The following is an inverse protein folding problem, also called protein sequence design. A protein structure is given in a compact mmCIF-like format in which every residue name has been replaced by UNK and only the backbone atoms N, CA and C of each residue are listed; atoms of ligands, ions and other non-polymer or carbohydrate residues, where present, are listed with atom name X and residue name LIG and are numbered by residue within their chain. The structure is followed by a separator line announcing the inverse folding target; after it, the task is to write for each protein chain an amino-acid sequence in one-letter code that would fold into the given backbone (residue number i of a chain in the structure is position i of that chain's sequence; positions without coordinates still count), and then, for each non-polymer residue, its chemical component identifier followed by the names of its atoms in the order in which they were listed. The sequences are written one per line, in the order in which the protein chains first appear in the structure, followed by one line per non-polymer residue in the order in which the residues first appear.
data_IF_218303237933
#
_entry.id   IF_218303237933
#
_cell.length_a   1.000
_cell.length_b   1.000
_cell.length_c   1.000
_cell.angle_alpha   90.00
_cell.angle_beta   90.00
_cell.angle_gamma   90.00
#
_symmetry.space_group_name_H-M   'P 1'
#
loop_
_entity.id
_entity.type
_entity.pdbx_description
1 polymer ?
#
# COMPACT_ATOMS: atom_id res chain seq x y z
N UNK A 1 38.31 23.23 -24.21
CA UNK A 1 37.73 21.60 -24.32
C UNK A 1 36.60 21.01 -25.30
N UNK A 2 36.52 21.07 -26.04
CA UNK A 2 35.06 20.15 -26.78
C UNK A 2 35.01 18.99 -26.82
N UNK A 3 33.89 18.26 -26.51
CA UNK A 3 33.57 16.91 -25.94
C UNK A 3 33.17 16.12 -27.39
N UNK A 4 33.45 15.06 -27.60
CA UNK A 4 33.96 14.36 -28.52
C UNK A 4 32.94 13.14 -28.97
N UNK A 5 31.71 13.35 -28.20
CA UNK A 5 30.91 12.08 -28.30
C UNK A 5 29.55 12.51 -28.41
N UNK A 6 28.62 13.10 -29.53
CA UNK A 6 27.96 13.02 -29.90
C UNK A 6 27.68 12.41 -31.59
N UNK A 7 27.67 11.14 -31.74
CA UNK A 7 27.47 10.50 -33.02
C UNK A 7 27.41 8.99 -32.92
N UNK A 8 25.67 8.83 -33.14
CA UNK A 8 25.75 7.77 -33.56
C UNK A 8 23.81 7.16 -33.80
N UNK A 9 23.42 8.04 -34.81
CA UNK A 9 22.26 8.01 -35.29
C UNK A 9 21.77 6.55 -36.01
N UNK A 10 20.65 5.10 -35.74
CA UNK A 10 20.64 3.87 -35.96
C UNK A 10 19.32 3.68 -36.20
N UNK A 11 18.71 4.35 -37.36
CA UNK A 11 18.01 3.85 -38.20
C UNK A 11 17.74 2.32 -38.24
N UNK A 12 16.83 1.84 -37.72
CA UNK A 12 15.66 0.73 -38.38
C UNK A 12 14.47 0.59 -38.20
N UNK A 13 14.24 1.11 -39.60
CA UNK A 13 12.64 0.29 -40.19
C UNK A 13 12.74 -1.13 -40.15
N UNK A 14 11.29 -2.01 -39.98
CA UNK A 14 11.21 -2.88 -40.18
C UNK A 14 9.69 -3.16 -40.33
N UNK A 15 8.77 -3.11 -40.79
CA UNK A 15 7.67 -3.84 -41.12
C UNK A 15 7.10 -5.10 -40.55
N UNK A 16 6.13 -5.18 -39.99
CA UNK A 16 5.21 -6.06 -39.74
C UNK A 16 4.25 -5.89 -40.30
N UNK A 17 3.68 -6.60 -41.06
CA UNK A 17 2.21 -6.63 -41.89
C UNK A 17 1.06 -6.94 -40.68
N UNK A 18 -0.40 -5.91 -40.91
CA UNK A 18 -1.45 -6.22 -40.45
C UNK A 18 -2.33 -7.61 -41.15
N UNK A 19 -2.57 -8.56 -40.35
CA UNK A 19 -4.05 -9.45 -40.39
C UNK A 19 -5.02 -8.99 -40.26
N UNK A 20 -5.81 -8.67 -40.49
CA UNK A 20 -7.13 -8.84 -39.94
C UNK A 20 -7.84 -10.27 -39.65
N UNK A 21 -8.11 -10.31 -38.51
CA UNK A 21 -9.03 -11.75 -38.10
C UNK A 21 -10.40 -11.67 -37.50
N UNK A 22 -11.25 -11.45 -38.64
CA UNK A 22 -12.26 -11.64 -38.19
C UNK A 22 -13.16 -12.96 -37.56
N UNK A 23 -13.48 -12.56 -36.18
CA UNK A 23 -14.31 -13.65 -36.06
C UNK A 23 -15.00 -13.06 -34.34
N UNK A 24 -16.28 -13.10 -34.94
CA UNK A 24 -17.72 -12.95 -34.73
C UNK A 24 -17.80 -13.31 -32.83
N UNK A 25 -18.28 -12.52 -32.24
CA UNK A 25 -18.43 -12.77 -30.84
C UNK A 25 -19.67 -13.53 -30.67
N UNK A 26 -19.24 -14.72 -29.94
CA UNK A 26 -20.34 -15.62 -28.96
C UNK A 26 -21.08 -15.29 -27.87
N UNK A 27 -21.95 -14.80 -28.33
CA UNK A 27 -23.17 -14.78 -27.61
C UNK A 27 -23.09 -15.63 -26.42
N UNK A 28 -22.32 -15.12 -25.18
CA UNK A 28 -22.29 -15.71 -23.48
C UNK A 28 -23.78 -14.96 -23.11
N UNK A 29 -24.65 -16.14 -22.62
CA UNK A 29 -25.96 -15.72 -21.97
C UNK A 29 -25.55 -15.22 -20.69
N UNK A 30 -26.70 -13.81 -20.69
CA UNK A 30 -26.32 -12.74 -19.57
C UNK A 30 -26.79 -13.46 -18.16
N UNK A 31 -25.94 -14.11 -17.45
CA UNK A 31 -26.16 -14.54 -15.96
C UNK A 31 -27.35 -12.94 -15.08
N UNK A 32 -28.17 -13.50 -14.61
CA UNK A 32 -28.78 -12.31 -13.99
C UNK A 32 -27.70 -12.05 -12.64
N UNK A 33 -27.45 -11.07 -12.65
CA UNK A 33 -26.18 -10.51 -11.14
C UNK A 33 -27.49 -10.04 -10.55
N UNK A 34 -28.21 -10.40 -9.81
CA UNK A 34 -28.56 -9.41 -8.75
C UNK A 34 -27.60 -8.96 -7.94
N UNK A 35 -27.92 -7.52 -8.08
CA UNK A 35 -26.74 -6.88 -7.37
C UNK A 35 -27.72 -6.80 -6.06
N UNK A 36 -27.34 -7.96 -5.04
CA UNK A 36 -27.26 -7.51 -3.66
C UNK A 36 -27.13 -6.64 -2.58
N UNK A 37 -27.37 -5.45 -3.35
CA UNK A 37 -26.82 -4.26 -2.79
C UNK A 37 -27.77 -4.13 -1.03
N UNK A 38 -27.72 -5.22 -0.39
CA UNK A 38 -27.72 -4.79 1.20
C UNK A 38 -26.32 -3.76 1.42
N UNK A 39 -26.89 -2.72 2.09
CA UNK A 39 -25.93 -1.79 2.36
C UNK A 39 -25.26 -2.49 3.54
N UNK A 40 -24.46 -3.36 3.47
CA UNK A 40 -23.81 -3.85 4.64
C UNK A 40 -22.83 -3.12 5.44
N UNK A 41 -23.45 -2.75 6.70
CA UNK A 41 -22.71 -1.98 8.03
C UNK A 41 -20.99 -2.53 7.94
N UNK A 42 -20.27 -1.51 7.38
CA UNK A 42 -18.56 -2.11 7.45
C UNK A 42 -18.17 -2.10 9.08
N UNK A 43 -18.94 -2.75 9.88
CA UNK A 43 -18.59 -2.78 10.93
C UNK A 43 -17.53 -4.62 10.59
N UNK A 44 -16.99 -4.88 9.46
CA UNK A 44 -16.23 -6.03 9.48
C UNK A 44 -15.01 -5.95 9.78
N UNK A 45 -14.64 -6.38 11.50
CA UNK A 45 -13.88 -6.52 11.89
C UNK A 45 -12.84 -7.46 11.42
N UNK A 46 -11.71 -7.04 11.16
CA UNK A 46 -10.44 -8.55 10.65
C UNK A 46 -10.22 -9.32 11.65
N UNK A 47 -10.48 -10.88 10.92
CA UNK A 47 -10.47 -11.60 12.00
C UNK A 47 -9.15 -11.85 12.68
N UNK A 48 -8.85 -12.55 13.54
CA UNK A 48 -7.97 -12.40 15.04
C UNK A 48 -7.13 -13.30 13.92
N UNK A 49 -7.32 -14.62 13.34
CA UNK A 49 -6.58 -14.89 12.66
C UNK A 49 -5.44 -13.73 11.06
N UNK A 50 -6.44 -13.46 10.61
CA UNK A 50 -6.03 -12.34 9.56
C UNK A 50 -4.63 -11.52 10.35
N UNK A 51 -4.85 -10.68 11.15
CA UNK A 51 -4.53 -9.74 12.49
C UNK A 51 -3.19 -10.97 12.81
N UNK A 52 -3.20 -12.07 13.48
CA UNK A 52 -2.10 -12.82 13.39
C UNK A 52 -0.79 -13.29 12.39
N UNK A 53 -1.18 -13.55 10.75
CA UNK A 53 -0.88 -13.67 9.83
C UNK A 53 -0.31 -12.10 9.44
N UNK A 54 -0.53 -11.14 9.79
CA UNK A 54 -0.29 -9.84 9.20
C UNK A 54 0.97 -9.18 10.02
N UNK A 55 0.90 -9.57 11.94
CA UNK A 55 1.74 -9.63 12.67
C UNK A 55 3.12 -10.36 12.26
N UNK A 56 2.69 -12.21 12.07
CA UNK A 56 3.93 -12.46 11.29
C UNK A 56 4.60 -12.55 10.29
N UNK A 57 3.68 -12.19 9.46
CA UNK A 57 4.44 -11.09 8.39
C UNK A 57 5.43 -9.92 8.42
N UNK A 58 4.92 -8.84 9.33
CA UNK A 58 5.68 -7.91 9.46
C UNK A 58 6.57 -8.47 10.52
N UNK A 59 6.48 -9.31 11.35
CA UNK A 59 8.12 -9.46 12.42
C UNK A 59 9.08 -10.63 11.53
N UNK A 60 9.00 -10.95 10.51
CA UNK A 60 9.65 -11.44 9.47
C UNK A 60 10.20 -10.62 8.78
N UNK A 61 9.47 -9.86 8.08
CA UNK A 61 9.99 -9.15 7.25
C UNK A 61 10.97 -8.25 7.71
N UNK A 62 10.75 -7.47 8.93
CA UNK A 62 11.39 -6.61 9.79
C UNK A 62 12.91 -6.92 10.30
N UNK A 63 12.86 -8.07 10.09
CA UNK A 63 14.24 -8.68 10.96
C UNK A 63 15.22 -8.53 9.67
N UNK A 64 14.93 -8.93 8.38
CA UNK A 64 15.43 -9.32 7.10
C UNK A 64 15.51 -7.81 5.90
N UNK A 65 13.97 -6.61 6.04
CA UNK A 65 14.24 -5.55 5.16
C UNK A 65 15.56 -4.84 5.43
N UNK A 66 16.14 -4.43 4.67
CA UNK A 66 16.88 -3.52 4.76
C UNK A 66 16.38 -1.85 4.45
N UNK A 67 15.09 -1.57 4.34
CA UNK A 67 14.50 -0.43 3.52
C UNK A 67 14.69 0.38 4.15
N UNK A 68 14.76 0.60 5.68
CA UNK A 68 14.85 1.55 6.76
C UNK A 68 16.16 2.16 6.83
N UNK A 69 17.50 1.42 6.30
CA UNK A 69 18.92 2.39 6.06
C UNK A 69 19.37 3.10 5.29
N UNK A 70 18.01 3.66 4.16
CA UNK A 70 17.77 4.86 3.71
C UNK A 70 17.86 6.03 4.36
N UNK A 71 17.11 6.01 5.50
CA UNK A 71 16.75 7.51 6.30
C UNK A 71 17.79 7.55 7.24
N UNK A 72 18.94 8.41 6.88
CA UNK A 72 19.59 9.35 7.81
C UNK A 72 19.13 9.95 8.76
N UNK A 73 18.23 10.55 8.35
CA UNK A 73 18.02 12.15 8.97
C UNK A 73 17.57 11.93 10.55
N UNK A 74 17.36 13.10 11.34
CA UNK A 74 17.41 12.97 12.64
C UNK A 74 16.00 13.81 12.56
N UNK A 75 15.03 13.79 13.19
CA UNK A 75 13.35 14.72 13.90
C UNK A 75 13.84 15.25 14.75
N UNK A 76 13.30 16.59 15.00
CA UNK A 76 13.85 17.21 15.82
C UNK A 76 12.29 18.34 16.17
N UNK A 77 11.15 18.68 15.21
CA UNK A 77 10.46 19.09 15.46
C UNK A 77 9.07 18.38 16.10
N UNK A 78 8.07 19.33 16.27
CA UNK A 78 7.03 18.83 16.90
C UNK A 78 6.18 17.36 16.41
N UNK A 79 5.83 16.04 16.84
CA UNK A 79 5.46 14.80 16.22
C UNK A 79 4.51 15.14 15.34
N UNK A 80 3.57 16.00 15.55
CA UNK A 80 2.25 16.59 14.06
C UNK A 80 3.04 17.13 12.97
N UNK A 81 4.50 17.72 12.94
CA UNK A 81 4.99 18.09 11.98
C UNK A 81 5.75 17.50 11.44
N UNK A 82 6.05 16.61 12.05
CA UNK A 82 7.09 15.64 11.44
C UNK A 82 6.21 14.51 10.68
N UNK A 83 4.88 14.36 11.20
CA UNK A 83 3.88 13.31 10.63
C UNK A 83 3.22 13.97 9.37
N UNK A 84 3.38 15.64 9.19
CA UNK A 84 2.58 16.16 8.22
C UNK A 84 4.08 15.83 6.88
N UNK A 85 5.29 16.39 7.10
CA UNK A 85 6.44 16.29 6.76
C UNK A 85 6.65 15.11 5.67
N UNK A 86 6.14 14.18 6.82
CA UNK A 86 6.35 13.08 5.60
C UNK A 86 5.43 12.23 5.52
N UNK A 87 3.89 12.60 5.49
CA UNK A 87 3.11 11.77 5.05
C UNK A 87 2.85 11.17 3.59
N UNK A 88 3.86 11.14 2.64
CA UNK A 88 4.29 10.77 1.65
C UNK A 88 5.01 9.59 1.49
N UNK A 89 5.87 10.00 2.52
CA UNK A 89 6.85 8.59 2.92
C UNK A 89 6.45 8.07 3.25
N UNK A 90 5.77 7.64 4.65
CA UNK A 90 4.57 6.47 5.21
C UNK A 90 4.08 5.91 4.42
N UNK A 91 3.10 6.96 3.20
CA UNK A 91 2.21 6.30 2.26
C UNK A 91 3.22 5.44 1.59
N UNK A 92 4.24 5.52 0.73
CA UNK A 92 5.15 4.80 0.19
C UNK A 92 5.88 3.49 1.39
N UNK A 93 6.03 3.67 2.37
CA UNK A 93 6.35 2.54 3.09
C UNK A 93 5.55 1.68 3.44
N UNK A 94 4.60 2.47 3.40
CA UNK A 94 3.38 0.89 3.48
C UNK A 94 2.70 0.30 2.38
N UNK A 95 3.05 1.02 1.26
CA UNK A 95 3.01 0.31 -0.31
C UNK A 95 4.04 -0.54 -0.62
N UNK A 96 5.41 -0.21 -0.14
CA UNK A 96 6.45 -0.88 -0.28
C UNK A 96 6.89 -2.21 0.36
N UNK A 97 6.54 -1.82 1.63
CA UNK A 97 6.80 -3.04 2.79
C UNK A 97 5.81 -4.06 3.14
N UNK A 98 4.29 -3.62 2.03
CA UNK A 98 3.43 -4.78 2.21
C UNK A 98 3.35 -4.98 0.95
N UNK A 99 4.04 -5.06 -0.08
CA UNK A 99 4.43 -5.79 -1.67
C UNK A 99 4.88 -6.88 -1.27
N UNK A 100 4.02 -8.51 -1.93
CA UNK A 100 4.45 -9.48 -2.11
C UNK A 100 3.37 -10.07 -0.72
N UNK A 101 3.65 -11.40 -0.72
CA UNK A 101 3.18 -12.56 0.61
C UNK A 101 2.01 -12.35 0.27
N UNK A 102 1.58 -12.16 1.53
CA UNK A 102 -0.26 -12.12 1.57
C UNK A 102 -0.80 -10.91 1.02
N UNK A 103 -0.04 -10.11 0.60
CA UNK A 103 -0.52 -8.85 -0.01
C UNK A 103 -0.44 -8.87 -1.48
N UNK A 104 0.33 -9.96 -1.85
CA UNK A 104 -0.11 -10.08 -3.63
C UNK A 104 -1.68 -10.61 -3.71
N UNK A 105 -2.11 -10.78 -2.74
CA UNK A 105 -3.09 -11.67 -3.39
C UNK A 105 -4.33 -10.40 -4.26
N UNK A 106 -4.91 -11.30 -5.31
CA UNK A 106 -5.70 -10.39 -6.23
C UNK A 106 -6.89 -10.44 -6.35
N UNK A 107 -7.69 -10.31 -5.40
CA UNK A 107 -8.99 -10.78 -4.40
C UNK A 107 -8.82 -9.46 -3.62
N UNK A 108 -10.29 -8.89 -3.72
CA UNK A 108 -10.44 -8.08 -2.53
C UNK A 108 -11.39 -8.59 -1.02
N UNK A 109 -10.71 -8.08 -0.03
CA UNK A 109 -11.17 -8.92 1.26
C UNK A 109 -12.56 -8.52 1.85
N UNK A 110 -13.37 -7.32 1.40
CA UNK A 110 -14.53 -6.95 1.22
C UNK A 110 -15.54 -8.32 0.28
N UNK A 111 -15.42 -7.52 -0.70
CA UNK A 111 -16.00 -8.01 -1.58
C UNK A 111 -15.59 -9.68 -2.52
N UNK A 112 -14.85 -10.09 -2.32
CA UNK A 112 -14.26 -11.04 -2.87
C UNK A 112 -13.96 -11.13 -4.50
N UNK A 113 -13.90 -9.41 -4.67
CA UNK A 113 -14.23 -9.44 -6.51
C UNK A 113 -12.50 -9.46 -6.51
N UNK A 114 -11.85 -10.31 -7.56
CA UNK A 114 -10.79 -10.52 -8.58
C UNK A 114 -10.69 -9.47 -9.53
N UNK A 115 -9.64 -8.61 -9.14
CA UNK A 115 -10.06 -7.26 -10.42
C UNK A 115 -8.48 -7.34 -10.89
N UNK A 116 -8.53 -6.85 -12.39
CA UNK A 116 -7.44 -7.11 -13.05
C UNK A 116 -6.64 -5.47 -12.65
N UNK A 117 -7.47 -4.58 -11.97
CA UNK A 117 -6.57 -3.42 -11.13
C UNK A 117 -6.10 -3.84 -10.16
N UNK A 118 -4.96 -3.08 -9.84
CA UNK A 118 -4.61 -2.52 -8.20
C UNK A 118 -5.08 -2.90 -7.56
N UNK A 119 -5.63 -3.75 -6.24
CA UNK A 119 -6.19 -3.47 -4.71
C UNK A 119 -5.38 -2.17 -4.53
N UNK A 120 -5.73 -1.95 -3.20
CA UNK A 120 -5.83 -0.64 -2.26
C UNK A 120 -5.55 -0.87 -0.88
N UNK A 121 -5.02 -0.58 -0.19
CA UNK A 121 -4.66 -0.63 1.12
C UNK A 121 -5.19 0.08 1.87
N UNK A 122 -6.55 -0.04 2.51
CA UNK A 122 -7.15 0.25 3.63
C UNK A 122 -6.69 0.26 4.94
N UNK A 123 -6.62 1.91 5.48
CA UNK A 123 -6.47 1.70 6.94
C UNK A 123 -7.57 1.70 7.71
N UNK A 124 -7.71 0.91 9.21
CA UNK A 124 -8.96 1.13 9.84
C UNK A 124 -10.21 2.06 9.77
N UNK A 125 -10.82 1.96 9.93
CA UNK A 125 -11.77 3.07 10.50
C UNK A 125 -11.69 3.40 11.61
N UNK A 126 -11.56 5.00 11.84
CA UNK A 126 -11.04 5.21 13.40
C UNK A 126 -9.67 5.67 13.51
N UNK A 127 -8.96 4.90 12.58
CA UNK A 127 -7.08 4.99 12.93
C UNK A 127 -6.55 4.92 11.61
N UNK A 128 -6.74 6.73 11.04
CA UNK A 128 -6.03 6.68 9.79
C UNK A 128 -4.57 6.82 9.89
N UNK A 129 -3.98 7.11 8.73
CA UNK A 129 -2.19 7.10 8.34
C UNK A 129 -1.84 7.78 9.36
N UNK A 130 -2.34 9.13 9.68
CA UNK A 130 -1.70 9.76 10.73
C UNK A 130 -2.20 9.50 11.97
N UNK A 131 -2.87 9.17 12.62
CA UNK A 131 -3.34 8.76 13.81
C UNK A 131 -2.16 7.29 14.25
N UNK A 132 -1.97 6.20 12.96
CA UNK A 132 -1.03 5.26 13.46
C UNK A 132 0.32 5.87 13.25
N UNK A 133 0.49 6.73 12.59
CA UNK A 133 2.15 7.40 12.87
C UNK A 133 2.13 8.02 13.69
N UNK A 134 0.97 8.81 14.92
CA UNK A 134 1.22 9.46 15.95
C UNK A 134 1.20 8.41 16.88
N UNK A 135 0.53 7.25 16.82
CA UNK A 135 0.78 5.83 17.78
C UNK A 135 2.16 5.76 18.07
N UNK A 136 2.73 5.66 17.07
CA UNK A 136 4.25 5.21 16.76
C UNK A 136 5.03 6.38 17.32
N UNK A 137 4.66 7.09 17.39
CA UNK A 137 5.68 8.01 17.45
C UNK A 137 5.69 8.72 19.14
N UNK A 138 4.56 8.73 19.59
CA UNK A 138 3.91 8.89 21.05
C UNK A 138 4.66 7.61 21.83
N UNK A 139 5.06 6.39 21.35
CA UNK A 139 5.27 5.47 21.74
C UNK A 139 6.82 4.81 21.86
N UNK A 140 7.46 5.55 20.51
CA UNK A 140 9.15 6.00 20.93
C UNK A 140 9.78 7.25 21.04
N UNK A 141 8.97 8.00 21.09
CA UNK A 141 9.00 9.37 21.30
C UNK A 141 8.07 9.97 22.23
N UNK A 142 7.77 9.82 23.45
CA UNK A 142 6.90 10.61 24.33
C UNK A 142 7.25 12.05 24.93
N UNK A 143 8.66 12.36 24.89
CA UNK A 143 9.29 13.48 25.07
C UNK A 143 9.26 14.14 23.61
N UNK A 144 8.49 15.13 23.25
CA UNK A 144 8.33 15.86 21.73
C UNK A 144 9.94 16.82 22.12
N UNK A 145 10.47 16.55 23.07
CA UNK A 145 11.60 17.59 23.06
C UNK A 145 12.99 16.62 22.48
N UNK A 146 12.87 15.62 22.51
CA UNK A 146 14.09 14.79 22.50
C UNK A 146 13.96 14.01 20.92
N UNK A 147 15.25 14.52 19.99
CA UNK A 147 15.06 14.29 18.89
C UNK A 147 15.13 12.50 18.69
N UNK A 148 14.75 12.28 17.30
CA UNK A 148 14.79 10.75 16.87
C UNK A 148 15.45 10.75 15.41
N UNK A 149 16.07 9.33 15.18
CA UNK A 149 16.68 9.05 13.73
C UNK A 149 15.09 8.62 13.11
N UNK A 150 14.95 8.81 11.66
CA UNK A 150 13.47 8.88 10.95
C UNK A 150 13.54 7.26 10.57
N UNK A 151 14.70 6.63 10.48
CA UNK A 151 14.63 5.00 10.33
C UNK A 151 14.05 4.35 11.60
N UNK A 152 14.04 5.28 12.91
CA UNK A 152 13.90 4.76 14.17
C UNK A 152 12.20 4.99 14.16
N UNK A 153 11.39 6.62 13.60
CA UNK A 153 10.24 6.85 13.38
C UNK A 153 9.57 5.43 12.33
N UNK A 154 10.16 5.70 10.61
CA UNK A 154 9.36 4.83 10.02
C UNK A 154 9.05 3.09 10.37
N UNK A 155 10.55 2.68 11.26
CA UNK A 155 10.30 1.44 11.51
C UNK A 155 9.38 1.19 12.30
N UNK A 156 9.15 2.08 13.61
CA UNK A 156 7.95 1.95 14.41
C UNK A 156 6.57 1.80 14.04
N UNK A 157 6.56 3.34 13.06
CA UNK A 157 5.21 3.04 12.25
C UNK A 157 4.83 1.73 11.14
N UNK A 158 5.85 1.79 10.84
CA UNK A 158 5.70 -0.14 9.93
C UNK A 158 4.88 -1.01 10.84
N UNK A 159 5.42 -1.30 12.41
CA UNK A 159 5.30 -2.11 13.66
C UNK A 159 3.96 -1.95 14.32
N UNK A 160 3.35 -0.22 13.92
CA UNK A 160 1.97 0.10 14.25
C UNK A 160 1.16 -0.94 13.81
N UNK A 161 1.56 -1.52 12.84
CA UNK A 161 0.58 -2.06 11.83
C UNK A 161 0.50 -3.77 12.73
N UNK A 162 1.13 -4.18 13.71
CA UNK A 162 0.77 -5.54 13.87
C UNK A 162 -0.61 -4.96 14.92
N UNK A 163 -0.68 -3.89 15.35
CA UNK A 163 -1.92 -3.91 16.09
C UNK A 163 -3.57 -3.01 15.31
N UNK A 164 -2.90 -2.65 14.36
CA UNK A 164 -3.84 -1.86 13.13
C UNK A 164 -4.09 -2.40 12.02
N UNK A 165 -5.37 -2.91 11.70
CA UNK A 165 -5.28 -4.02 10.55
C UNK A 165 -5.05 -3.06 8.87
N UNK A 166 -4.40 -3.99 8.89
CA UNK A 166 -4.05 -3.14 6.61
C UNK A 166 -4.87 -4.12 5.68
N UNK A 167 -6.30 -3.50 5.59
CA UNK A 167 -7.44 -4.27 4.63
C UNK A 167 -6.86 -4.52 3.11
N UNK A 168 -7.17 -5.04 2.07
CA UNK A 168 -6.86 -5.04 0.35
C UNK A 168 -8.20 -4.82 0.17
N UNK A 169 -8.16 -3.71 -0.48
CA UNK A 169 -9.75 -3.83 -0.90
C UNK A 169 -9.90 -3.35 -2.32
N UNK A 170 -11.26 -3.93 -2.61
CA UNK A 170 -10.48 -2.75 -4.60
C UNK A 170 -11.02 -1.53 -4.07
N UNK A 171 -11.14 -0.67 -5.43
CA UNK A 171 -11.28 0.67 -4.98
C UNK A 171 -12.49 1.14 -4.76
N UNK A 172 -13.25 0.62 -5.25
CA UNK A 172 -14.83 1.00 -4.95
C UNK A 172 -15.48 0.35 -3.38
N UNK A 173 -14.92 -0.48 -2.77
CA UNK A 173 -15.11 -0.79 -1.79
C UNK A 173 -14.16 -0.16 -0.14
N UNK A 174 -12.87 0.43 -1.17
CA UNK A 174 -12.10 1.31 -0.16
C UNK A 174 -12.69 3.01 -0.05
N UNK A 175 -13.11 3.41 -1.90
CA UNK A 175 -13.86 4.22 -1.60
C UNK A 175 -15.14 4.48 -0.61
N UNK A 176 -15.65 3.47 -0.62
CA UNK A 176 -16.98 3.40 0.66
C UNK A 176 -16.65 3.49 1.97
N UNK A 177 -15.30 2.26 2.49
CA UNK A 177 -14.83 2.25 3.57
C UNK A 177 -13.85 3.91 4.08
N UNK A 178 -13.67 4.63 3.44
CA UNK A 178 -12.78 5.94 3.67
C UNK A 178 -14.01 6.66 3.71
N UNK A 179 -15.57 6.54 3.80
CA UNK A 179 -16.72 7.58 3.58
C UNK A 179 -17.00 7.37 4.79
#
# INVERSE_FOLDING_TARGET
MKCSQCQKEGHRSDNKKFHPVETVPTIETAQSYTPNSSIVDMKHVMSSERLAQQKEFIDRKLETCKQFNKYGLTLVDENFVIISSLMGELRNSVLSFFQGGMYSVKKCEHCGTESSKPLERAHSKGMPRDKVALSALNRIRPDETVSIKQSCFIRAFIEEHTRHPLWILCKDCHKKYDA
#
